data_IF_007418816185
#
_entry.id   IF_007418816185
#
_cell.length_a   1.000
_cell.length_b   1.000
_cell.length_c   1.000
_cell.angle_alpha   90.00
_cell.angle_beta   90.00
_cell.angle_gamma   90.00
#
_symmetry.space_group_name_H-M   'P 1'
#
loop_
_entity.id
_entity.type
_entity.pdbx_description
1 polymer ?
#
# COMPACT_ATOMS: atom_id res chain seq x y z
N UNK A 1 77.93 3.69 44.07
CA UNK A 1 77.24 4.01 42.95
C UNK A 1 76.30 2.70 42.74
N UNK A 2 75.28 2.98 43.48
CA UNK A 2 74.53 1.84 43.99
C UNK A 2 73.96 0.54 43.43
N UNK A 3 74.09 -0.42 43.80
CA UNK A 3 74.39 -1.86 43.31
C UNK A 3 73.45 -2.42 44.28
N UNK A 4 72.25 -3.53 44.02
CA UNK A 4 71.37 -4.31 44.08
C UNK A 4 70.58 -4.28 45.42
N UNK A 5 69.02 -4.54 45.16
CA UNK A 5 68.42 -5.55 46.18
C UNK A 5 67.45 -6.08 45.78
N UNK A 6 67.43 -7.46 45.33
CA UNK A 6 66.23 -8.60 44.94
C UNK A 6 65.64 -8.49 46.12
N UNK A 7 64.10 -7.99 45.77
CA UNK A 7 62.82 -7.98 46.46
C UNK A 7 61.77 -9.75 45.67
N UNK A 8 62.04 -10.37 46.62
CA UNK A 8 61.58 -11.75 45.69
C UNK A 8 60.01 -11.28 46.77
N UNK A 9 59.17 -11.32 46.05
CA UNK A 9 57.44 -11.17 46.71
C UNK A 9 56.74 -11.98 45.98
N UNK A 10 56.00 -13.25 47.46
CA UNK A 10 55.39 -13.97 46.81
C UNK A 10 53.97 -13.72 46.07
N UNK A 11 53.83 -14.01 44.85
CA UNK A 11 52.36 -13.75 44.62
C UNK A 11 51.49 -15.28 44.88
N UNK A 12 50.43 -14.69 45.88
CA UNK A 12 49.77 -15.53 46.68
C UNK A 12 48.16 -15.33 45.45
N UNK A 13 48.69 -16.46 44.53
CA UNK A 13 47.06 -16.45 43.58
C UNK A 13 46.24 -16.95 44.66
N UNK A 14 44.86 -15.69 45.40
CA UNK A 14 43.75 -16.33 45.38
C UNK A 14 42.87 -16.58 44.79
N UNK A 15 42.19 -18.53 44.45
CA UNK A 15 41.67 -18.49 43.27
C UNK A 15 40.02 -18.04 44.30
N UNK A 16 39.09 -16.92 43.94
CA UNK A 16 38.01 -16.60 44.07
C UNK A 16 37.38 -16.89 43.23
N UNK A 17 36.93 -18.64 43.72
CA UNK A 17 35.90 -18.95 43.21
C UNK A 17 34.57 -18.39 43.03
N UNK A 18 33.94 -17.51 41.68
CA UNK A 18 32.82 -17.71 41.68
C UNK A 18 31.88 -18.75 42.03
N UNK A 19 30.92 -18.45 43.29
CA UNK A 19 30.04 -18.72 43.22
C UNK A 19 28.54 -18.54 42.13
N UNK A 20 28.22 -19.88 41.81
CA UNK A 20 27.22 -19.63 40.69
C UNK A 20 26.27 -19.03 41.82
N UNK A 21 25.57 -17.57 41.45
CA UNK A 21 24.68 -16.63 42.29
C UNK A 21 23.36 -16.99 41.52
N UNK A 22 22.91 -18.44 42.30
CA UNK A 22 21.80 -18.70 41.39
C UNK A 22 20.53 -17.75 42.20
N UNK A 23 20.55 -16.87 41.26
CA UNK A 23 19.45 -15.79 41.97
C UNK A 23 18.06 -16.52 41.67
N UNK A 24 17.10 -16.92 42.48
CA UNK A 24 15.74 -17.49 42.50
C UNK A 24 15.20 -16.64 40.91
N UNK A 25 14.78 -16.82 39.69
CA UNK A 25 14.02 -16.10 38.78
C UNK A 25 12.41 -16.10 39.52
N UNK A 26 12.41 -15.37 40.63
CA UNK A 26 10.45 -15.08 41.14
C UNK A 26 9.99 -14.81 39.16
N UNK A 27 9.72 -15.55 38.39
CA UNK A 27 8.61 -14.99 37.34
C UNK A 27 7.50 -14.28 38.09
N UNK A 28 7.52 -13.52 38.32
CA UNK A 28 6.20 -12.67 38.68
C UNK A 28 5.15 -13.19 37.27
N UNK A 29 4.06 -13.89 37.99
CA UNK A 29 2.79 -13.93 36.56
C UNK A 29 2.39 -13.24 36.28
N UNK A 30 2.14 -12.92 35.14
CA UNK A 30 2.08 -11.64 34.24
C UNK A 30 0.32 -11.42 35.11
N UNK A 31 0.51 -10.01 34.69
CA UNK A 31 -0.33 -9.57 35.53
C UNK A 31 -1.58 -9.50 34.29
N UNK A 32 -1.77 -9.93 33.42
CA UNK A 32 -2.71 -10.58 32.77
C UNK A 32 -3.61 -11.71 32.95
N UNK A 33 -2.13 -12.96 33.78
CA UNK A 33 -2.60 -13.80 33.97
C UNK A 33 -3.52 -13.82 35.56
N UNK A 34 -3.39 -12.57 36.18
CA UNK A 34 -4.14 -12.46 37.64
C UNK A 34 -5.67 -11.31 37.51
N UNK A 35 -5.86 -10.98 36.09
CA UNK A 35 -7.40 -10.48 35.56
C UNK A 35 -8.55 -11.40 35.91
N UNK A 36 -8.62 -12.36 36.35
CA UNK A 36 -9.53 -13.19 36.33
C UNK A 36 -10.85 -12.94 36.14
N UNK A 37 -11.31 -11.73 37.10
CA UNK A 37 -12.55 -10.97 37.07
C UNK A 37 -13.21 -10.29 36.15
N UNK A 38 -12.58 -10.23 34.63
CA UNK A 38 -12.79 -9.59 33.60
C UNK A 38 -13.49 -10.43 33.03
N UNK A 39 -14.75 -10.75 32.63
CA UNK A 39 -15.64 -11.58 31.91
C UNK A 39 -15.52 -11.28 30.26
N UNK A 40 -15.09 -12.02 29.37
CA UNK A 40 -14.97 -12.27 28.04
C UNK A 40 -16.42 -12.18 27.61
N UNK A 41 -16.37 -10.98 26.84
CA UNK A 41 -18.02 -11.17 25.78
C UNK A 41 -18.37 -12.69 25.17
N UNK A 42 -20.08 -13.09 25.15
CA UNK A 42 -19.65 -14.22 25.02
C UNK A 42 -20.72 -13.88 23.51
N UNK A 43 -20.49 -14.34 22.09
CA UNK A 43 -21.44 -14.26 20.65
C UNK A 43 -22.30 -14.92 21.28
N UNK A 44 -23.49 -14.96 20.77
CA UNK A 44 -25.10 -15.38 20.64
C UNK A 44 -24.78 -16.85 19.84
N UNK A 45 -25.03 -17.42 19.86
CA UNK A 45 -24.93 -18.84 18.82
C UNK A 45 -26.34 -18.85 18.10
N UNK A 46 -26.25 -18.68 16.99
CA UNK A 46 -27.52 -18.72 15.78
C UNK A 46 -27.04 -19.29 14.72
N UNK A 47 -27.13 -20.69 14.88
CA UNK A 47 -26.84 -21.57 13.74
C UNK A 47 -27.30 -21.66 12.44
N UNK A 48 -26.37 -21.35 11.65
CA UNK A 48 -26.53 -21.87 10.13
C UNK A 48 -26.13 -22.66 9.85
N UNK A 49 -26.67 -23.52 8.85
CA UNK A 49 -26.52 -24.89 8.29
C UNK A 49 -25.85 -24.72 7.15
N UNK A 50 -24.70 -25.34 6.47
CA UNK A 50 -24.32 -25.18 5.33
C UNK A 50 -24.43 -26.72 4.72
N UNK A 51 -25.23 -26.75 3.75
CA UNK A 51 -25.11 -28.25 2.77
C UNK A 51 -23.98 -28.35 1.68
N UNK A 52 -23.08 -28.94 1.62
CA UNK A 52 -22.17 -29.06 0.29
C UNK A 52 -21.61 -30.12 0.04
N UNK A 53 -21.62 -30.98 -1.04
CA UNK A 53 -21.03 -32.17 -0.89
C UNK A 53 -21.50 -33.13 -0.12
N UNK A 54 -22.78 -33.41 -0.24
CA UNK A 54 -23.39 -33.98 0.73
C UNK A 54 -23.04 -34.07 2.92
N UNK A 55 -22.06 -32.97 2.45
CA UNK A 55 -21.62 -33.27 4.29
C UNK A 55 -22.90 -31.85 4.87
N UNK A 56 -23.26 -31.87 6.01
CA UNK A 56 -23.63 -30.56 7.04
C UNK A 56 -22.33 -30.06 7.61
N UNK A 57 -22.55 -28.98 7.80
CA UNK A 57 -21.93 -27.82 8.98
C UNK A 57 -22.37 -26.67 9.08
N UNK A 58 -22.15 -26.57 10.80
CA UNK A 58 -23.12 -25.81 11.66
C UNK A 58 -22.54 -24.66 11.68
N UNK A 59 -22.16 -23.27 11.30
CA UNK A 59 -21.26 -21.94 11.86
C UNK A 59 -22.61 -21.75 12.61
N UNK A 60 -22.32 -21.48 14.46
CA UNK A 60 -23.44 -20.57 15.28
C UNK A 60 -22.99 -19.53 14.79
N UNK A 61 -21.59 -18.59 14.47
CA UNK A 61 -21.58 -17.37 14.40
C UNK A 61 -21.69 -16.59 13.14
N UNK A 62 -22.13 -17.44 12.11
CA UNK A 62 -22.20 -16.99 10.86
C UNK A 62 -23.03 -15.14 10.68
N UNK A 63 -23.57 -14.66 11.31
CA UNK A 63 -24.58 -14.15 11.90
C UNK A 63 -23.58 -12.64 11.67
N UNK A 64 -22.59 -12.68 12.25
CA UNK A 64 -21.63 -12.18 12.90
C UNK A 64 -21.06 -11.17 11.49
N UNK A 65 -20.83 -11.84 10.36
CA UNK A 65 -20.67 -11.18 8.62
C UNK A 65 -21.60 -10.03 8.76
N UNK A 66 -22.51 -9.54 9.16
CA UNK A 66 -23.66 -8.69 8.73
C UNK A 66 -23.46 -7.27 9.51
N UNK A 67 -22.25 -6.36 8.53
CA UNK A 67 -21.70 -4.89 9.47
C UNK A 67 -22.55 -4.03 10.20
N UNK A 68 -23.70 -3.79 9.33
CA UNK A 68 -24.74 -2.76 9.92
C UNK A 68 -26.09 -3.67 11.19
N UNK A 69 -25.78 -4.83 11.44
CA UNK A 69 -26.43 -5.63 11.75
C UNK A 69 -26.32 -4.57 13.79
N UNK A 70 -27.16 -4.05 14.37
CA UNK A 70 -26.99 -3.57 15.44
C UNK A 70 -26.34 -4.91 16.97
N UNK A 71 -26.92 -5.95 16.76
CA UNK A 71 -26.32 -6.53 17.66
C UNK A 71 -25.10 -7.17 17.18
N UNK A 72 -24.37 -7.40 15.84
CA UNK A 72 -23.16 -7.31 15.64
C UNK A 72 -22.08 -6.09 16.46
N UNK A 73 -22.60 -4.72 15.91
CA UNK A 73 -21.49 -3.76 16.26
C UNK A 73 -22.21 -3.95 17.46
N UNK A 74 -22.98 -4.34 18.44
CA UNK A 74 -22.77 -3.77 19.86
C UNK A 74 -21.59 -5.38 20.60
N UNK A 75 -22.37 -6.23 20.11
CA UNK A 75 -20.61 -7.48 20.64
C UNK A 75 -19.57 -6.53 20.30
N UNK A 76 -18.86 -6.57 18.74
CA UNK A 76 -17.91 -5.54 18.55
C UNK A 76 -17.30 -4.18 19.58
N UNK A 77 -18.57 -3.69 19.66
CA UNK A 77 -18.39 -3.03 21.21
C UNK A 77 -18.09 -3.18 22.45
N UNK A 78 -18.38 -4.32 22.65
CA UNK A 78 -18.55 -4.76 24.20
C UNK A 78 -16.55 -5.79 23.97
N UNK A 79 -16.62 -6.58 22.83
CA UNK A 79 -14.88 -6.94 23.06
C UNK A 79 -13.91 -5.82 22.92
N UNK A 80 -14.50 -4.54 22.61
CA UNK A 80 -13.36 -3.49 22.46
C UNK A 80 -12.84 -3.00 24.09
N UNK A 81 -14.41 -3.16 24.83
CA UNK A 81 -14.56 -2.71 25.97
C UNK A 81 -13.35 -4.02 26.57
N UNK A 82 -14.00 -5.13 26.35
CA UNK A 82 -13.04 -6.37 27.30
C UNK A 82 -11.80 -6.11 26.67
N UNK A 83 -11.01 -5.84 26.00
CA UNK A 83 -9.73 -5.49 25.07
C UNK A 83 -9.25 -4.37 26.07
N UNK A 84 -10.16 -3.35 26.32
CA UNK A 84 -9.35 -2.08 26.84
C UNK A 84 -9.10 -2.00 27.93
N UNK A 85 -10.60 -2.94 28.95
CA UNK A 85 -10.01 -3.21 30.34
C UNK A 85 -8.37 -4.53 30.71
N UNK A 86 -8.98 -5.39 29.99
CA UNK A 86 -7.84 -6.31 29.84
C UNK A 86 -6.02 -5.60 30.20
N UNK A 87 -6.04 -5.13 28.67
CA UNK A 87 -4.80 -4.16 28.90
C UNK A 87 -4.20 -2.75 29.82
N UNK A 88 -5.38 -2.51 29.91
CA UNK A 88 -5.37 -1.37 31.20
C UNK A 88 -4.10 -1.03 31.74
N UNK A 89 -3.84 -2.32 32.22
CA UNK A 89 -2.42 -2.33 33.02
C UNK A 89 -0.85 -2.39 32.30
N UNK A 90 -0.96 -2.07 31.20
CA UNK A 90 0.14 -2.36 29.79
C UNK A 90 0.26 -0.82 29.35
N UNK A 91 -1.01 -0.01 29.81
CA UNK A 91 -0.66 1.22 29.24
C UNK A 91 0.61 2.21 29.06
N UNK A 92 1.18 2.25 30.35
CA UNK A 92 2.32 2.54 30.39
C UNK A 92 3.40 2.39 29.84
N UNK A 93 3.68 0.64 29.06
CA UNK A 93 4.20 -0.03 28.58
C UNK A 93 4.13 0.55 26.86
N UNK A 94 2.72 0.73 26.93
CA UNK A 94 2.60 0.64 25.38
C UNK A 94 2.98 2.11 25.07
N UNK A 95 2.72 3.12 25.65
CA UNK A 95 3.10 4.42 25.66
C UNK A 95 4.54 4.82 25.73
N UNK A 96 5.59 4.06 26.30
CA UNK A 96 6.55 4.21 26.18
C UNK A 96 7.37 2.91 24.62
N UNK A 97 6.59 2.01 24.78
CA UNK A 97 7.11 1.51 22.95
C UNK A 97 6.44 2.76 22.06
N UNK A 98 5.21 3.47 22.04
CA UNK A 98 4.81 4.69 21.44
C UNK A 98 5.84 5.14 21.01
N UNK A 99 6.49 6.25 22.19
CA UNK A 99 7.55 6.88 22.07
C UNK A 99 8.86 6.50 21.79
N UNK A 100 8.89 5.36 21.70
CA UNK A 100 10.09 4.41 21.28
C UNK A 100 10.16 4.88 19.97
N UNK A 101 9.47 3.62 19.39
CA UNK A 101 8.75 3.45 17.99
C UNK A 101 9.13 5.19 17.18
N UNK A 102 8.42 6.03 18.02
CA UNK A 102 8.39 7.78 17.16
C UNK A 102 9.59 8.33 16.76
N UNK A 103 10.34 7.91 18.12
CA UNK A 103 11.62 8.60 18.49
C UNK A 103 12.88 8.04 17.30
N UNK A 104 12.30 6.51 17.00
CA UNK A 104 13.44 6.04 15.70
C UNK A 104 12.89 6.81 14.38
N UNK A 105 11.61 7.24 14.15
CA UNK A 105 10.93 7.88 12.78
C UNK A 105 11.73 9.17 12.96
N UNK A 106 12.32 9.48 12.07
CA UNK A 106 12.98 11.02 11.55
C UNK A 106 11.48 11.50 10.93
N UNK A 107 10.81 12.57 11.68
CA UNK A 107 9.74 13.41 11.05
C UNK A 107 9.69 13.65 10.20
N UNK A 108 11.03 14.54 9.93
CA UNK A 108 11.71 15.14 8.71
C UNK A 108 11.94 14.28 7.37
N UNK A 109 11.52 13.75 6.70
CA UNK A 109 12.22 13.07 5.92
C UNK A 109 12.02 13.09 4.65
N UNK A 110 12.97 12.59 3.41
CA UNK A 110 12.96 12.49 2.53
C UNK A 110 13.53 11.39 1.70
N UNK A 111 12.96 11.07 0.73
CA UNK A 111 13.37 10.07 -0.10
C UNK A 111 14.43 9.81 -1.14
N UNK A 112 15.34 9.34 -1.63
CA UNK A 112 16.38 9.18 -2.94
C UNK A 112 15.67 9.82 -3.67
N UNK A 113 16.43 10.87 -4.45
CA UNK A 113 15.25 11.38 -5.32
C UNK A 113 15.58 10.38 -6.35
N UNK A 114 14.77 10.32 -8.04
CA UNK A 114 15.05 9.48 -8.92
C UNK A 114 14.58 10.70 -10.36
N UNK A 115 15.16 9.97 -11.16
CA UNK A 115 15.54 11.26 -12.44
C UNK A 115 14.43 10.85 -13.34
N UNK A 116 13.11 11.16 -14.02
CA UNK A 116 12.45 11.12 -15.01
C UNK A 116 12.07 11.99 -16.12
N UNK A 117 12.28 11.86 -16.89
CA UNK A 117 11.22 12.48 -18.30
C UNK A 117 12.26 13.80 -18.00
N UNK A 118 13.37 14.03 -17.60
CA UNK A 118 14.02 16.09 -17.22
C UNK A 118 13.93 16.31 -16.26
N UNK A 119 13.06 15.80 -15.32
CA UNK A 119 12.84 16.00 -13.79
C UNK A 119 13.47 14.88 -12.67
N UNK A 120 13.62 15.55 -11.46
CA UNK A 120 13.88 14.63 -10.42
C UNK A 120 12.85 14.53 -9.57
N UNK A 121 12.50 13.29 -8.91
CA UNK A 121 10.98 13.69 -8.25
C UNK A 121 11.75 13.19 -6.56
N UNK A 122 10.46 13.34 -6.12
CA UNK A 122 10.90 13.46 -4.15
C UNK A 122 9.67 13.25 -3.88
N UNK A 123 9.92 12.79 -2.33
CA UNK A 123 8.64 12.61 -1.71
C UNK A 123 9.24 12.95 -0.57
N UNK A 124 8.80 13.81 0.50
CA UNK A 124 9.16 14.45 1.73
C UNK A 124 8.42 14.39 2.74
N UNK A 125 8.51 14.45 3.83
CA UNK A 125 7.52 14.67 5.33
C UNK A 125 8.26 15.27 5.87
N UNK A 126 7.10 16.38 6.53
CA UNK A 126 7.32 17.35 7.28
C UNK A 126 7.23 17.33 8.89
N UNK A 127 7.63 18.08 9.55
CA UNK A 127 7.75 17.99 11.24
C UNK A 127 5.79 17.71 11.62
N UNK A 128 5.31 16.84 12.26
CA UNK A 128 3.83 17.28 12.84
C UNK A 128 2.87 17.08 11.65
N UNK A 129 3.42 16.64 10.01
CA UNK A 129 2.45 16.05 9.54
C UNK A 129 2.33 15.16 9.01
N UNK A 130 1.27 14.51 8.62
CA UNK A 130 0.67 12.86 8.72
C UNK A 130 0.60 12.30 7.19
N UNK A 131 0.64 13.07 6.14
CA UNK A 131 1.49 12.74 4.95
C UNK A 131 2.44 13.03 3.73
N UNK A 132 2.61 12.60 2.90
CA UNK A 132 3.61 12.98 2.42
C UNK A 132 3.30 14.46 1.44
N UNK A 133 4.61 14.62 1.25
CA UNK A 133 4.20 16.01 0.09
C UNK A 133 5.53 15.54 -1.30
N UNK A 134 4.64 15.52 -2.22
CA UNK A 134 5.38 14.71 -3.50
C UNK A 134 5.61 16.08 -4.51
N UNK A 135 6.76 16.18 -4.72
CA UNK A 135 7.24 16.91 -5.45
C UNK A 135 8.34 16.60 -6.72
N UNK A 136 8.76 17.76 -7.80
CA UNK A 136 10.05 17.71 -8.19
C UNK A 136 10.65 18.78 -8.78
N UNK A 137 11.87 18.40 -9.04
CA UNK A 137 12.85 19.67 -9.71
C UNK A 137 13.17 19.60 -11.40
N UNK A 138 13.24 20.65 -11.50
CA UNK A 138 13.81 20.40 -13.21
C UNK A 138 15.32 20.48 -13.51
N UNK A 139 15.55 19.51 -14.03
CA UNK A 139 16.92 19.17 -14.94
C UNK A 139 18.21 18.72 -13.35
N UNK A 140 17.74 19.45 -12.63
CA UNK A 140 18.96 19.44 -11.24
C UNK A 140 18.26 19.54 -9.95
N UNK A 141 18.83 18.68 -8.83
CA UNK A 141 18.32 18.74 -7.52
C UNK A 141 18.44 20.12 -6.98
N UNK A 142 19.20 21.26 -7.31
CA UNK A 142 19.50 22.96 -6.85
C UNK A 142 18.42 23.75 -7.63
N UNK A 143 17.76 23.12 -8.78
CA UNK A 143 16.40 23.55 -9.07
C UNK A 143 15.59 23.71 -8.16
N UNK A 144 15.03 24.87 -8.41
CA UNK A 144 13.31 25.33 -8.01
C UNK A 144 12.44 24.08 -7.49
N UNK A 145 11.84 23.72 -6.55
CA UNK A 145 10.66 22.85 -6.54
C UNK A 145 9.30 23.13 -6.74
N UNK A 146 9.02 22.36 -7.46
CA UNK A 146 7.43 22.16 -7.91
C UNK A 146 6.60 21.12 -7.22
N UNK A 147 5.59 21.51 -6.43
CA UNK A 147 4.76 20.52 -5.61
C UNK A 147 3.94 20.34 -6.39
N UNK A 148 3.82 18.80 -6.52
CA UNK A 148 2.59 18.28 -7.60
C UNK A 148 1.58 17.68 -6.54
N UNK A 149 1.79 17.08 -5.48
CA UNK A 149 0.79 16.95 -4.64
C UNK A 149 1.31 17.56 -2.85
N UNK A 150 0.52 18.27 -2.02
CA UNK A 150 0.42 18.37 -0.98
C UNK A 150 -0.44 17.35 -0.04
N UNK A 151 -0.67 16.47 0.04
CA UNK A 151 -1.43 15.38 0.68
C UNK A 151 -2.02 15.99 1.89
N UNK A 152 -1.06 16.26 2.92
CA UNK A 152 -1.88 17.02 3.99
C UNK A 152 -2.92 17.93 3.80
N UNK A 153 -2.93 18.97 3.05
CA UNK A 153 -3.92 19.77 2.38
C UNK A 153 -4.93 19.23 1.83
N UNK A 154 -4.93 17.71 1.19
CA UNK A 154 -5.87 17.16 0.41
C UNK A 154 -6.38 16.45 1.31
N UNK A 155 -6.10 16.13 2.47
CA UNK A 155 -6.59 15.44 3.58
C UNK A 155 -7.55 15.75 4.69
N UNK A 156 -7.49 16.92 4.69
CA UNK A 156 -8.31 18.20 5.33
C UNK A 156 -9.58 17.87 5.34
N UNK A 157 -10.52 17.69 4.81
CA UNK A 157 -11.85 17.22 4.96
C UNK A 157 -12.46 16.53 4.70
N UNK A 158 -11.69 15.42 4.79
CA UNK A 158 -11.81 13.60 5.21
C UNK A 158 -11.33 13.09 6.38
N UNK A 159 -11.92 12.02 6.96
CA UNK A 159 -11.46 11.47 8.23
C UNK A 159 -10.36 10.16 8.04
N UNK A 160 -10.49 10.00 6.18
CA UNK A 160 -9.57 8.80 5.74
C UNK A 160 -8.73 9.60 4.18
N UNK A 161 -7.89 9.81 4.08
CA UNK A 161 -7.46 10.18 2.43
C UNK A 161 -6.30 9.03 1.99
N UNK A 162 -6.17 8.59 1.42
CA UNK A 162 -4.85 7.83 0.23
C UNK A 162 -4.89 8.03 -1.10
N UNK A 163 -3.57 8.82 -1.39
CA UNK A 163 -3.38 8.78 -2.81
C UNK A 163 -2.26 7.20 -3.31
N UNK A 164 -3.14 6.74 -4.68
CA UNK A 164 -2.61 6.25 -5.31
C UNK A 164 -1.90 6.66 -6.73
N UNK A 165 -0.96 5.32 -7.40
CA UNK A 165 -1.11 5.70 -8.60
C UNK A 165 -1.08 7.22 -9.43
N UNK A 166 0.86 7.62 -9.22
CA UNK A 166 0.92 8.84 -9.59
C UNK A 166 1.58 8.96 -10.97
N UNK A 167 1.03 9.34 -12.08
CA UNK A 167 1.51 9.20 -13.34
C UNK A 167 1.69 10.81 -14.18
N UNK A 168 2.67 11.30 -14.34
CA UNK A 168 2.76 12.26 -15.06
C UNK A 168 2.96 12.21 -16.85
N UNK A 169 2.49 12.90 -17.47
CA UNK A 169 2.23 12.87 -19.40
C UNK A 169 3.02 13.51 -19.57
N UNK A 170 3.49 12.36 -20.42
CA UNK A 170 5.25 12.80 -21.40
C UNK A 170 5.62 13.83 -21.68
N UNK A 171 4.70 15.02 -21.54
CA UNK A 171 5.03 16.50 -21.94
C UNK A 171 5.67 17.26 -20.44
N UNK A 172 5.20 15.94 -19.27
CA UNK A 172 5.58 16.91 -18.23
C UNK A 172 4.38 18.06 -17.59
N UNK A 173 3.00 18.06 -18.06
CA UNK A 173 1.78 19.08 -18.10
C UNK A 173 1.18 18.91 -16.88
N UNK A 174 0.38 17.56 -17.13
CA UNK A 174 -0.69 17.06 -16.49
C UNK A 174 -0.06 15.62 -15.65
N UNK A 175 -0.52 16.48 -14.19
CA UNK A 175 -0.54 14.64 -13.55
C UNK A 175 -1.58 14.19 -13.20
N UNK A 176 -2.10 12.67 -13.59
CA UNK A 176 -3.07 11.68 -13.22
C UNK A 176 -2.07 11.35 -11.97
N UNK A 177 -3.49 11.34 -10.75
CA UNK A 177 -3.89 10.75 -9.70
C UNK A 177 -4.91 10.28 -9.14
N UNK A 178 -4.98 8.52 -8.17
CA UNK A 178 -5.76 7.96 -7.86
C UNK A 178 -5.71 8.63 -6.27
N UNK A 179 -6.99 8.58 -6.40
CA UNK A 179 -7.58 9.64 -4.66
C UNK A 179 -8.71 8.21 -3.99
N UNK A 180 -8.38 8.15 -2.67
CA UNK A 180 -9.69 7.42 -1.98
C UNK A 180 -9.55 7.86 -0.80
N UNK A 181 -11.13 8.28 -0.45
CA UNK A 181 -11.25 9.38 0.51
C UNK A 181 -12.20 8.15 2.12
N UNK A 182 -12.56 6.86 1.31
CA UNK A 182 -13.34 5.85 1.90
C UNK A 182 -12.34 4.56 2.58
N UNK A 183 -11.20 4.17 2.40
CA UNK A 183 -10.45 3.34 2.88
C UNK A 183 -11.03 1.92 1.92
N UNK A 184 -11.94 1.91 0.31
CA UNK A 184 -11.96 0.91 0.31
C UNK A 184 -11.31 0.60 -1.33
N UNK A 185 -10.69 0.93 -1.38
CA UNK A 185 -9.54 1.02 -2.25
C UNK A 185 -9.69 1.22 -3.76
N UNK A 186 -10.97 1.44 -3.57
CA UNK A 186 -11.95 1.69 -5.15
C UNK A 186 -11.26 3.79 -5.56
N UNK A 187 -10.47 3.75 -6.07
CA UNK A 187 -9.83 5.60 -6.28
C UNK A 187 -10.87 5.67 -7.44
N UNK A 188 -10.91 7.26 -7.09
CA UNK A 188 -11.27 8.41 -8.04
C UNK A 188 -10.41 8.93 -8.97
N UNK A 189 -9.77 8.22 -10.31
CA UNK A 189 -8.86 8.81 -10.70
C UNK A 189 -8.79 10.74 -11.03
N UNK A 190 -8.22 11.52 -10.76
CA UNK A 190 -7.95 12.77 -10.75
C UNK A 190 -7.42 13.79 -11.41
N UNK A 191 -6.91 14.49 -12.51
CA UNK A 191 -6.29 15.23 -12.78
C UNK A 191 -5.57 16.37 -12.39
N UNK A 192 -4.67 16.83 -12.59
CA UNK A 192 -4.00 17.77 -11.98
C UNK A 192 -3.22 19.05 -13.26
N UNK A 193 -3.34 19.90 -13.72
CA UNK A 193 -2.59 20.79 -14.92
C UNK A 193 -1.04 21.52 -13.13
N UNK A 194 0.02 20.73 -13.82
CA UNK A 194 1.17 21.46 -13.33
C UNK A 194 1.86 22.57 -13.80
N UNK A 195 1.29 23.43 -14.81
CA UNK A 195 1.39 24.55 -15.30
C UNK A 195 0.54 25.74 -14.21
N UNK A 196 -0.65 25.65 -14.10
CA UNK A 196 -0.93 26.11 -13.24
C UNK A 196 -1.63 25.92 -11.98
N UNK A 197 -1.33 24.85 -11.99
CA UNK A 197 -1.73 24.10 -10.22
C UNK A 197 -3.19 23.98 -10.17
N UNK A 198 -3.90 24.05 -10.86
CA UNK A 198 -5.22 23.82 -10.45
C UNK A 198 -5.76 21.99 -11.05
N UNK A 199 -6.92 21.57 -10.30
CA UNK A 199 -7.45 20.57 -10.71
C UNK A 199 -7.68 20.43 -12.20
N UNK A 200 -8.20 19.76 -13.08
CA UNK A 200 -8.97 19.50 -14.42
C UNK A 200 -10.50 18.97 -13.64
N UNK A 201 -11.35 19.37 -14.30
CA UNK A 201 -12.86 19.16 -14.04
C UNK A 201 -13.10 17.18 -14.37
N UNK A 202 -12.19 17.08 -15.08
CA UNK A 202 -12.30 15.40 -15.77
C UNK A 202 -11.71 14.85 -14.46
N UNK A 203 -12.52 13.83 -14.24
CA UNK A 203 -12.35 12.52 -12.98
C UNK A 203 -13.42 11.21 -13.45
N UNK A 204 -12.96 9.83 -12.64
CA UNK A 204 -13.20 8.81 -13.22
C UNK A 204 -13.19 7.90 -11.87
N UNK A 205 -14.67 7.23 -11.68
CA UNK A 205 -14.80 6.84 -10.20
C UNK A 205 -14.49 5.56 -10.44
N UNK A 206 -14.72 4.36 -9.47
CA UNK A 206 -14.50 2.85 -9.23
C UNK A 206 -13.11 2.45 -10.35
N UNK A 207 -12.09 3.36 -10.23
CA UNK A 207 -10.59 2.67 -10.33
C UNK A 207 -9.97 1.82 -9.77
N UNK A 208 -8.61 1.36 -10.09
CA UNK A 208 -7.59 0.70 -9.44
C UNK A 208 -6.54 1.54 -9.18
N UNK A 209 -6.78 2.80 -9.37
CA UNK A 209 -5.99 3.90 -8.68
C UNK A 209 -4.72 4.36 -9.20
N UNK A 210 -4.45 3.77 -10.65
CA UNK A 210 -3.27 4.23 -11.46
C UNK A 210 -3.77 4.43 -12.82
N UNK A 211 -3.15 5.56 -13.36
CA UNK A 211 -3.52 5.62 -15.18
C UNK A 211 -2.10 5.36 -15.92
N UNK A 212 -2.05 5.35 -16.77
CA UNK A 212 -1.15 4.85 -18.01
C UNK A 212 -1.27 5.95 -19.13
N UNK A 213 -0.16 6.94 -19.17
CA UNK A 213 -0.45 7.87 -20.31
C UNK A 213 0.30 7.00 -21.69
N UNK A 214 -0.68 7.24 -22.47
CA UNK A 214 -0.16 7.55 -23.80
C UNK A 214 0.81 8.50 -24.41
N UNK A 215 1.73 8.37 -25.68
CA UNK A 215 2.66 9.14 -26.08
C UNK A 215 1.99 10.37 -26.16
N UNK A 216 0.88 10.64 -26.91
CA UNK A 216 -0.02 11.82 -26.90
C UNK A 216 -0.02 12.84 -26.21
N UNK A 217 -0.16 12.81 -24.85
CA UNK A 217 -0.52 13.68 -23.82
C UNK A 217 -2.08 13.59 -23.81
N UNK A 218 -3.03 13.05 -24.21
CA UNK A 218 -4.45 12.65 -24.53
C UNK A 218 -4.93 12.08 -23.97
N UNK A 219 -4.58 10.53 -24.16
CA UNK A 219 -4.96 9.05 -23.78
C UNK A 219 -4.42 9.14 -22.58
N UNK A 220 -5.36 8.51 -21.49
CA UNK A 220 -4.62 7.46 -20.77
C UNK A 220 -5.26 6.22 -20.21
N UNK A 221 -5.08 4.95 -19.71
CA UNK A 221 -5.40 3.75 -19.76
C UNK A 221 -5.80 3.21 -18.11
N UNK A 222 -6.33 2.57 -17.82
CA UNK A 222 -6.94 2.71 -16.52
C UNK A 222 -7.67 1.42 -16.18
N UNK A 223 -7.35 0.84 -14.61
CA UNK A 223 -8.45 -0.46 -14.48
C UNK A 223 -9.94 0.04 -14.06
N UNK A 224 -10.84 -0.65 -13.91
CA UNK A 224 -12.26 -0.70 -13.44
C UNK A 224 -12.59 -2.07 -12.60
N UNK A 225 -13.23 -1.81 -11.36
CA UNK A 225 -13.45 -3.03 -10.55
C UNK A 225 -14.47 -3.39 -10.67
N UNK A 226 -15.20 -4.52 -10.86
CA UNK A 226 -15.95 -5.50 -9.92
C UNK A 226 -16.66 -5.28 -8.79
N UNK A 227 -17.60 -5.97 -8.78
CA UNK A 227 -18.82 -6.20 -6.95
C UNK A 227 -17.55 -6.53 -6.22
N UNK A 228 -16.95 -7.56 -6.54
CA UNK A 228 -15.81 -8.59 -5.83
C UNK A 228 -14.70 -7.54 -5.14
N UNK A 229 -14.63 -6.48 -5.89
CA UNK A 229 -13.31 -5.50 -5.85
C UNK A 229 -12.14 -5.62 -6.48
N UNK A 230 -12.18 -6.86 -7.94
CA UNK A 230 -11.52 -7.24 -8.85
C UNK A 230 -10.98 -6.49 -10.23
N UNK A 231 -9.89 -6.39 -10.29
CA UNK A 231 -9.44 -5.35 -11.62
C UNK A 231 -9.67 -6.26 -12.76
N UNK A 232 -11.05 -6.04 -13.53
CA UNK A 232 -11.27 -6.97 -14.48
C UNK A 232 -11.24 -6.20 -15.59
N UNK A 233 -11.29 -4.92 -15.97
CA UNK A 233 -11.58 -4.12 -17.28
C UNK A 233 -10.19 -2.85 -17.52
N UNK A 234 -10.21 -3.32 -18.55
CA UNK A 234 -9.20 -1.91 -19.35
C UNK A 234 -9.98 -1.00 -19.80
N UNK A 235 -10.09 0.58 -19.60
CA UNK A 235 -10.76 1.56 -20.03
C UNK A 235 -9.48 2.56 -21.02
N UNK A 236 -10.10 2.97 -22.01
CA UNK A 236 -9.10 4.00 -22.35
C UNK A 236 -10.01 5.59 -22.20
N UNK A 237 -9.57 6.88 -21.40
CA UNK A 237 -10.00 7.86 -21.15
C UNK A 237 -9.72 9.38 -22.20
N UNK A 238 -10.08 9.82 -23.01
CA UNK A 238 -9.78 11.15 -23.52
C UNK A 238 -9.87 12.24 -22.75
N UNK A 239 -8.86 13.14 -22.43
CA UNK A 239 -8.35 14.23 -21.69
C UNK A 239 -9.61 15.47 -22.65
N UNK A 240 -10.36 15.85 -21.37
CA UNK A 240 -11.39 16.97 -22.06
C UNK A 240 -13.04 16.16 -21.84
N UNK A 241 -13.13 15.12 -21.66
CA UNK A 241 -14.88 14.42 -22.46
C UNK A 241 -15.18 13.64 -20.60
N UNK A 242 -16.31 13.53 -20.76
CA UNK A 242 -16.77 12.79 -19.75
C UNK A 242 -16.24 11.56 -19.64
N UNK A 243 -15.99 11.23 -18.36
CA UNK A 243 -15.84 9.36 -18.09
C UNK A 243 -16.43 8.49 -18.86
N UNK A 244 -18.18 9.06 -19.19
CA UNK A 244 -19.26 8.22 -19.56
C UNK A 244 -19.08 8.16 -21.31
N UNK A 245 -18.11 8.61 -21.77
CA UNK A 245 -17.69 8.58 -22.95
C UNK A 245 -16.41 7.65 -23.25
N UNK A 246 -15.83 7.31 -21.96
CA UNK A 246 -14.47 6.28 -22.26
C UNK A 246 -14.75 5.01 -22.82
N UNK A 247 -13.37 3.94 -23.87
CA UNK A 247 -13.94 3.20 -24.13
C UNK A 247 -13.49 1.80 -23.89
N UNK A 248 -14.36 0.55 -23.63
CA UNK A 248 -13.70 -0.45 -23.37
C UNK A 248 -12.38 -0.98 -23.97
N UNK A 249 -11.27 -1.36 -23.19
CA UNK A 249 -10.45 -1.84 -24.57
C UNK A 249 -10.14 -3.40 -24.40
N UNK A 250 -10.16 -3.74 -22.95
CA UNK A 250 -10.33 -5.10 -22.53
C UNK A 250 -11.18 -5.49 -21.64
N UNK A 251 -11.65 -6.96 -21.45
CA UNK A 251 -12.38 -7.12 -20.32
C UNK A 251 -11.89 -8.62 -19.97
N UNK A 252 -11.59 -8.85 -19.05
CA UNK A 252 -11.26 -9.98 -18.04
C UNK A 252 -12.74 -11.20 -18.12
N UNK A 253 -12.83 -12.08 -18.96
CA UNK A 253 -13.95 -12.61 -18.76
C UNK A 253 -13.94 -13.64 -17.61
N UNK A 254 -12.89 -14.18 -17.75
CA UNK A 254 -12.66 -15.49 -16.17
C UNK A 254 -12.52 -14.71 -14.77
N UNK A 255 -13.13 -14.93 -13.95
CA UNK A 255 -13.44 -14.34 -12.56
C UNK A 255 -12.35 -14.92 -12.22
N UNK A 256 -11.33 -16.14 -12.35
CA UNK A 256 -9.96 -16.18 -11.93
C UNK A 256 -8.67 -15.49 -12.05
N UNK A 257 -8.94 -14.51 -12.97
CA UNK A 257 -8.29 -13.86 -13.71
C UNK A 257 -8.15 -12.40 -13.16
N UNK A 258 -7.13 -11.77 -12.71
CA UNK A 258 -7.27 -9.73 -12.60
C UNK A 258 -6.60 -9.25 -13.73
N UNK A 259 -6.83 -8.31 -14.23
CA UNK A 259 -6.14 -7.41 -15.21
C UNK A 259 -5.51 -6.25 -14.58
N UNK A 260 -4.24 -5.81 -15.74
CA UNK A 260 -3.47 -4.87 -15.26
C UNK A 260 -3.05 -3.92 -16.39
N UNK A 261 -2.94 -2.60 -15.99
CA UNK A 261 -1.97 -2.14 -17.30
C UNK A 261 -0.94 -1.43 -16.93
N UNK A 262 0.13 -0.85 -17.51
CA UNK A 262 1.33 -0.55 -17.28
C UNK A 262 1.84 0.11 -18.96
N UNK A 263 3.33 1.31 -18.80
CA UNK A 263 3.63 1.29 -19.81
C UNK A 263 5.23 0.40 -19.50
N UNK A 264 5.59 0.04 -20.92
CA UNK A 264 7.01 -0.49 -21.15
C UNK A 264 8.21 0.41 -20.56
N UNK A 265 9.33 0.36 -20.02
CA UNK A 265 10.28 1.06 -19.96
C UNK A 265 11.12 2.04 -20.93
N UNK A 266 11.10 1.59 -22.00
CA UNK A 266 10.91 2.06 -23.30
C UNK A 266 10.24 3.35 -23.44
N UNK A 267 9.25 3.08 -22.85
CA UNK A 267 8.20 3.82 -23.53
C UNK A 267 7.48 3.94 -24.40
N UNK A 268 7.62 3.33 -25.50
CA UNK A 268 6.80 2.62 -26.68
C UNK A 268 5.53 2.23 -26.77
N UNK A 269 5.61 1.23 -25.71
CA UNK A 269 4.10 0.41 -25.66
C UNK A 269 3.53 0.63 -24.50
N UNK A 270 2.14 0.44 -24.33
CA UNK A 270 1.38 0.35 -23.53
C UNK A 270 1.08 -1.44 -23.15
N UNK A 271 1.02 -1.85 -22.05
CA UNK A 271 0.60 -3.28 -21.74
C UNK A 271 -0.35 -3.65 -21.07
N UNK A 272 -1.49 -4.18 -21.25
CA UNK A 272 -2.24 -4.99 -20.46
C UNK A 272 -1.33 -6.50 -20.17
N UNK A 273 -2.10 -6.62 -19.07
CA UNK A 273 -1.30 -7.57 -18.45
C UNK A 273 -2.84 -8.61 -17.50
N UNK A 274 -3.10 -9.54 -18.04
CA UNK A 274 -4.01 -10.68 -17.68
C UNK A 274 -3.33 -11.86 -16.84
N UNK A 275 -3.69 -11.81 -15.30
CA UNK A 275 -2.97 -12.89 -14.41
C UNK A 275 -4.12 -13.79 -13.64
N UNK A 276 -3.49 -15.05 -12.84
CA UNK A 276 -4.11 -15.52 -11.88
C UNK A 276 -2.57 -16.45 -11.56
N UNK A 277 -2.85 -16.74 -10.09
CA UNK A 277 -1.82 -17.83 -9.63
C UNK A 277 -0.68 -18.40 -10.39
N UNK A 278 -1.13 -19.16 -11.37
CA UNK A 278 -0.20 -19.56 -12.33
C UNK A 278 -0.01 -19.73 -13.74
N UNK A 279 -0.41 -18.37 -14.18
CA UNK A 279 -0.88 -18.56 -15.85
C UNK A 279 -0.82 -17.17 -16.11
N UNK A 280 -0.17 -16.05 -16.59
CA UNK A 280 0.12 -14.77 -17.55
C UNK A 280 -0.04 -14.66 -18.70
N UNK A 281 -0.81 -13.33 -19.34
CA UNK A 281 -0.61 -13.03 -20.61
C UNK A 281 -0.72 -11.74 -21.31
N UNK A 282 -0.09 -11.40 -21.88
CA UNK A 282 0.42 -10.12 -22.36
C UNK A 282 0.07 -9.53 -23.26
N UNK A 283 -0.82 -8.36 -23.51
CA UNK A 283 -0.96 -7.40 -24.84
C UNK A 283 -0.37 -6.47 -25.12
N UNK A 284 0.22 -5.88 -26.08
CA UNK A 284 1.07 -4.59 -26.17
C UNK A 284 0.31 -3.45 -26.97
N UNK A 285 -0.02 -2.60 -27.42
CA UNK A 285 0.16 -1.21 -28.29
C UNK A 285 1.16 -0.63 -28.12
N UNK A 286 1.07 0.14 -29.23
CA UNK A 286 2.12 1.15 -29.62
C UNK A 286 1.73 2.65 -28.76
N UNK A 287 2.09 3.31 -27.94
CA UNK A 287 1.93 4.02 -26.84
C UNK A 287 1.65 5.51 -27.99
N UNK A 288 2.31 5.63 -29.12
CA UNK A 288 2.07 6.49 -29.93
C UNK A 288 0.56 6.64 -30.73
N UNK A 289 -0.08 5.30 -30.61
CA UNK A 289 -1.10 5.02 -31.79
C UNK A 289 -2.06 4.63 -30.52
N UNK A 290 -2.30 5.23 -29.54
CA UNK A 290 -3.56 4.90 -28.15
C UNK A 290 -4.84 4.28 -28.77
N UNK A 291 -5.13 4.64 -29.94
CA UNK A 291 -6.62 4.30 -30.59
C UNK A 291 -6.62 2.95 -31.26
N UNK A 292 -5.43 2.51 -31.37
CA UNK A 292 -5.22 1.15 -32.10
C UNK A 292 -5.25 -0.06 -31.54
N UNK A 293 -5.09 -1.29 -32.02
CA UNK A 293 -5.65 -2.77 -31.57
C UNK A 293 -4.59 -3.42 -31.04
N UNK A 294 -4.88 -4.23 -29.76
CA UNK A 294 -3.89 -4.36 -28.62
C UNK A 294 -3.22 -5.96 -29.15
N UNK A 295 -2.21 -6.12 -29.17
CA UNK A 295 -1.80 -7.77 -30.07
C UNK A 295 -1.21 -7.93 -28.81
N UNK A 296 -1.51 -9.49 -29.10
CA UNK A 296 -1.30 -10.68 -27.92
C UNK A 296 0.54 -11.14 -27.84
N UNK A 297 1.36 -10.93 -26.94
CA UNK A 297 2.66 -11.74 -26.84
C UNK A 297 2.76 -13.17 -27.50
N UNK A 298 2.19 -13.93 -26.06
CA UNK A 298 1.64 -15.38 -26.15
C UNK A 298 1.03 -15.61 -25.68
N UNK A 299 -0.24 -16.32 -26.26
CA UNK A 299 -1.64 -16.64 -25.87
C UNK A 299 -1.51 -17.45 -24.10
N UNK A 300 -2.79 -17.45 -23.47
CA UNK A 300 -2.45 -18.17 -22.04
C UNK A 300 -2.54 -19.17 -21.95
N UNK A 301 -1.33 -19.90 -21.44
CA UNK A 301 -1.39 -21.25 -20.65
C UNK A 301 -1.46 -21.76 -19.48
N UNK A 302 -1.74 -22.78 -19.62
CA UNK A 302 -2.55 -23.07 -17.91
C UNK A 302 -1.10 -23.48 -17.32
N UNK A 303 -0.31 -22.84 -16.35
CA UNK A 303 1.03 -23.00 -15.93
C UNK A 303 2.23 -22.22 -16.48
N UNK A 304 1.83 -21.53 -17.42
CA UNK A 304 2.92 -20.78 -17.98
C UNK A 304 2.88 -19.45 -17.09
N UNK A 305 3.32 -18.76 -16.11
CA UNK A 305 4.07 -17.90 -15.94
C UNK A 305 5.23 -17.51 -16.91
N UNK A 306 5.02 -15.96 -17.42
CA UNK A 306 5.93 -15.34 -17.55
C UNK A 306 5.84 -13.49 -17.78
N UNK A 307 7.17 -13.06 -17.38
CA UNK A 307 6.30 -11.22 -17.28
C UNK A 307 7.76 -10.90 -19.32
N UNK A 308 7.33 -9.59 -19.13
CA UNK A 308 7.58 -9.00 -20.49
C UNK A 308 8.55 -7.82 -20.38
N UNK A 309 9.53 -7.23 -21.02
CA UNK A 309 9.84 -6.23 -20.65
C UNK A 309 10.21 -5.82 -22.34
N UNK A 310 10.14 -4.61 -22.60
CA UNK A 310 10.47 -3.96 -23.89
C UNK A 310 12.21 -2.97 -24.08
N UNK A 311 13.12 -3.74 -24.58
CA UNK A 311 14.18 -3.09 -24.90
C UNK A 311 15.11 -2.51 -26.76
N UNK A 312 15.07 -1.70 -26.74
CA UNK A 312 14.97 -1.06 -29.15
C UNK A 312 14.20 -1.42 -29.47
N UNK A 313 14.49 -2.80 -30.06
CA UNK A 313 13.59 -3.34 -31.13
C UNK A 313 12.82 -5.08 -30.97
N UNK A 314 12.97 -5.28 -29.35
CA UNK A 314 12.75 -6.48 -29.23
C UNK A 314 12.15 -6.71 -27.55
N UNK A 315 11.19 -7.59 -27.35
CA UNK A 315 10.61 -7.99 -26.13
C UNK A 315 11.26 -8.97 -25.53
N UNK A 316 11.72 -9.14 -24.26
CA UNK A 316 12.47 -10.08 -23.38
C UNK A 316 11.70 -10.87 -22.65
#
# INVERSE_FOLDING_TARGET
MYARLCFFVVLGLSLVACQPTTQPTTANPSAMLQKTDIAAPVAAKKPKVFKEHGHERIDDYYWLRERDNPEVIAYLESENAYLKEMMSHTEDLQQKLFEEMKGRIKETDQSVPYKDNGYYYLTRYEEGQEYPIYSRKKGSLEAPEEVLLNVNELAKPYNYYNIAGRSVSPDNKILAYGEDTLSRRIYTLRFKNLETGELLEDFIPNTGGNAVWANDNQHVFYTVKDETLRQYQIWRHKLGTPASADQLVYEEADDTFSTFVYKSKSKQYIIIGSYQTVSTEFRVLDADQPTGEFRIIQPRERGLEYEIAHFKDKFY
#
